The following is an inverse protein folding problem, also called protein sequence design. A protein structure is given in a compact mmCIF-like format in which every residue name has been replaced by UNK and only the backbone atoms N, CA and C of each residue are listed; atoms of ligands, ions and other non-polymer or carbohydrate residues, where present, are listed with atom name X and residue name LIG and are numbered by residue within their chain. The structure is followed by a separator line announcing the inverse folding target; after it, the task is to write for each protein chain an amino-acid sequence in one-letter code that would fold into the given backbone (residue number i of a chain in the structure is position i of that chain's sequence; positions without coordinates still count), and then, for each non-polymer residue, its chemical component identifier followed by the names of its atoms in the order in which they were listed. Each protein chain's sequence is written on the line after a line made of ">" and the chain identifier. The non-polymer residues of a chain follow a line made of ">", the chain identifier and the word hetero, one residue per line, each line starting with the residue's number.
data_IF_843079639757
#
_entry.id   IF_843079639757
#
_cell.length_a   1.000
_cell.length_b   1.000
_cell.length_c   1.000
_cell.angle_alpha   90.00
_cell.angle_beta   90.00
_cell.angle_gamma   90.00
#
_symmetry.space_group_name_H-M   'P 1'
#
loop_
_entity.id
_entity.type
_entity.pdbx_description
1 polymer ?
#
# COMPACT_ATOMS: atom_id res chain seq x y z
N UNK A 1 7.71 -9.60 -10.04
CA UNK A 1 6.42 -9.94 -9.08
C UNK A 1 5.30 -8.89 -9.60
N UNK A 2 5.45 -7.65 -9.76
CA UNK A 2 4.28 -6.63 -9.98
C UNK A 2 5.47 -6.06 -12.01
N UNK A 3 4.62 -5.65 -13.06
CA UNK A 3 5.31 -5.46 -14.13
C UNK A 3 3.92 -4.15 -14.40
N UNK A 4 4.20 -3.55 -14.71
CA UNK A 4 3.87 -1.86 -15.32
C UNK A 4 4.15 -1.22 -16.62
N UNK A 5 3.38 -1.13 -17.71
CA UNK A 5 4.00 -0.51 -18.75
C UNK A 5 3.17 0.14 -19.04
N UNK A 6 4.10 1.72 -19.64
CA UNK A 6 2.95 2.80 -19.97
C UNK A 6 1.75 3.21 -19.54
N UNK A 7 1.94 2.65 -18.39
CA UNK A 7 0.42 3.38 -17.46
C UNK A 7 0.30 4.93 -17.16
N UNK A 8 -1.02 4.84 -17.96
CA UNK A 8 -1.74 6.33 -18.27
C UNK A 8 -3.23 6.29 -17.33
N UNK A 9 -3.49 7.74 -16.46
CA UNK A 9 -4.92 8.12 -16.23
C UNK A 9 -5.24 8.91 -16.13
N UNK A 10 -6.34 9.30 -16.74
CA UNK A 10 -6.92 10.89 -17.28
C UNK A 10 -8.58 10.27 -16.04
N UNK A 11 -8.78 11.33 -15.60
CA UNK A 11 -9.79 12.08 -15.13
C UNK A 11 -10.47 12.99 -15.64
N UNK A 12 -12.01 12.77 -16.08
CA UNK A 12 -12.71 13.70 -16.58
C UNK A 12 -13.92 13.96 -15.65
N UNK A 13 -13.90 15.90 -15.71
CA UNK A 13 -14.79 16.14 -14.98
C UNK A 13 -15.53 17.15 -15.39
N UNK A 14 -16.52 16.76 -16.44
CA UNK A 14 -17.43 17.72 -17.28
C UNK A 14 -16.41 17.62 -18.83
N UNK A 15 -16.05 18.92 -18.67
CA UNK A 15 -15.37 19.59 -20.23
C UNK A 15 -13.42 19.54 -19.65
N UNK A 16 -13.04 18.85 -18.82
CA UNK A 16 -12.32 19.00 -18.20
C UNK A 16 -11.87 17.88 -17.60
N UNK A 17 -10.30 17.89 -18.57
CA UNK A 17 -9.55 16.47 -18.46
C UNK A 17 -8.13 16.89 -17.85
N UNK A 18 -8.13 15.84 -16.48
CA UNK A 18 -6.87 16.15 -15.66
C UNK A 18 -6.12 14.75 -16.31
N UNK A 19 -4.63 15.01 -16.64
CA UNK A 19 -3.85 13.49 -16.65
C UNK A 19 -3.17 13.61 -15.92
N UNK A 20 -3.41 12.66 -14.25
CA UNK A 20 -2.94 12.63 -13.24
C UNK A 20 -2.03 11.50 -13.68
N UNK A 21 -1.15 10.48 -14.37
CA UNK A 21 -0.68 9.29 -14.30
C UNK A 21 -0.44 9.27 -15.56
N UNK A 22 1.15 9.39 -16.57
CA UNK A 22 1.40 9.96 -17.68
C UNK A 22 3.16 9.06 -17.99
N UNK A 23 2.64 8.00 -18.94
CA UNK A 23 3.33 6.79 -19.45
C UNK A 23 4.29 6.51 -18.44
N UNK A 24 3.99 6.03 -17.52
CA UNK A 24 4.68 5.62 -16.48
C UNK A 24 5.10 3.47 -16.27
N UNK A 25 6.06 3.30 -16.29
CA UNK A 25 6.68 2.02 -16.36
C UNK A 25 7.82 1.51 -15.40
N UNK A 26 7.35 0.58 -14.66
CA UNK A 26 8.23 0.03 -13.87
C UNK A 26 7.71 -1.06 -13.16
N UNK A 27 9.13 -1.64 -12.79
CA UNK A 27 9.10 -3.41 -11.95
C UNK A 27 8.98 -3.69 -10.85
N UNK A 28 8.83 -4.27 -10.02
CA UNK A 28 8.62 -4.54 -8.81
C UNK A 28 9.21 -6.47 -8.36
N UNK A 29 10.37 -6.63 -7.98
CA UNK A 29 10.71 -8.51 -7.36
C UNK A 29 10.37 -8.45 -6.61
N UNK A 30 9.91 -9.97 -6.56
CA UNK A 30 9.55 -10.89 -5.32
C UNK A 30 10.42 -10.69 -4.53
N UNK A 31 9.42 -10.17 -2.96
CA UNK A 31 10.36 -9.57 -1.96
C UNK A 31 11.01 -8.16 -1.85
N UNK A 32 10.46 -7.82 -2.91
CA UNK A 32 10.75 -6.43 -3.31
C UNK A 32 10.48 -5.40 -2.62
N UNK A 33 10.95 -4.22 -1.70
CA UNK A 33 10.07 -3.32 -1.40
C UNK A 33 10.23 -2.27 -1.80
N UNK A 34 9.30 -1.68 -3.01
CA UNK A 34 9.17 -0.66 -3.84
C UNK A 34 8.98 0.40 -3.21
N UNK A 35 9.45 1.74 -3.04
CA UNK A 35 9.27 3.57 -2.79
C UNK A 35 8.74 3.77 -3.34
N UNK A 36 7.11 4.94 -3.60
CA UNK A 36 7.02 5.59 -4.67
C UNK A 36 6.75 6.95 -3.45
N UNK A 37 7.44 8.24 -3.96
CA UNK A 37 8.14 9.15 -3.24
C UNK A 37 7.73 10.80 -4.44
N UNK A 38 6.77 11.69 -3.39
CA UNK A 38 6.53 13.27 -4.56
C UNK A 38 5.65 13.43 -3.40
N UNK A 39 5.25 14.76 -4.44
CA UNK A 39 4.33 15.48 -3.46
C UNK A 39 3.20 15.50 -3.50
N UNK A 40 2.15 15.51 -2.53
CA UNK A 40 0.79 15.60 -2.51
C UNK A 40 0.42 16.19 -3.90
N UNK A 41 -0.96 14.90 -4.12
CA UNK A 41 -1.46 15.14 -6.00
C UNK A 41 -0.32 14.87 -6.59
N UNK A 42 0.89 14.41 -7.30
CA UNK A 42 1.30 14.04 -8.09
C UNK A 42 0.79 12.33 -8.40
N UNK A 43 -0.02 12.09 -8.04
CA UNK A 43 0.03 10.21 -8.58
C UNK A 43 -0.08 9.28 -7.93
N UNK A 44 0.91 9.21 -7.15
CA UNK A 44 1.11 8.36 -6.05
C UNK A 44 -0.12 6.70 -5.49
N UNK A 45 -0.99 7.19 -4.97
CA UNK A 45 -1.87 6.61 -4.59
C UNK A 45 -2.87 6.38 -5.89
N UNK A 46 -2.88 7.15 -7.10
CA UNK A 46 -3.80 7.07 -8.19
C UNK A 46 -3.14 5.30 -8.65
N UNK A 47 -1.72 5.73 -8.40
CA UNK A 47 -1.04 4.36 -8.96
C UNK A 47 -1.20 2.95 -8.07
N UNK A 48 -1.29 3.12 -7.17
CA UNK A 48 -2.03 2.05 -5.90
C UNK A 48 -3.12 1.26 -6.41
N UNK A 49 -4.21 2.29 -6.40
CA UNK A 49 -5.10 1.82 -6.75
C UNK A 49 -6.03 1.31 -8.18
N UNK A 50 -4.95 1.84 -9.26
CA UNK A 50 -4.20 1.26 -10.69
C UNK A 50 -4.20 -0.62 -10.07
N UNK A 51 -3.32 -0.58 -9.38
CA UNK A 51 -2.77 -1.66 -8.86
C UNK A 51 -3.53 -3.04 -7.84
N UNK A 52 -4.27 -1.90 -7.33
CA UNK A 52 -5.26 -2.87 -6.46
C UNK A 52 -6.91 -3.09 -7.04
N UNK A 53 -7.00 -2.11 -8.43
CA UNK A 53 -7.95 -2.68 -9.07
C UNK A 53 -9.31 -1.72 -8.80
N UNK A 54 -9.30 -1.19 -8.21
CA UNK A 54 -9.88 -0.12 -7.27
C UNK A 54 -10.04 1.46 -8.36
N UNK A 55 -9.02 1.94 -9.66
CA UNK A 55 -9.21 2.65 -10.68
C UNK A 55 -8.94 2.03 -11.52
N UNK A 56 -10.35 2.12 -12.19
CA UNK A 56 -10.26 1.66 -13.53
C UNK A 56 -10.13 2.05 -15.43
N UNK A 57 -10.40 3.27 -14.49
CA UNK A 57 -9.93 4.64 -15.55
C UNK A 57 -8.53 4.46 -16.08
N UNK A 58 -7.75 3.53 -16.43
CA UNK A 58 -6.10 3.11 -17.06
C UNK A 58 -6.08 3.15 -18.49
N UNK A 59 -5.18 3.37 -18.84
CA UNK A 59 -4.51 2.55 -20.23
C UNK A 59 -2.74 2.46 -20.18
N UNK A 60 -2.75 1.30 -20.84
CA UNK A 60 -1.21 0.52 -20.62
C UNK A 60 -1.28 -0.59 -20.23
N UNK A 61 -0.62 -1.22 -19.59
CA UNK A 61 -0.36 -3.11 -18.94
C UNK A 61 0.07 -3.04 -18.04
N UNK A 62 -0.71 -3.36 -16.71
CA UNK A 62 -0.13 -4.43 -15.75
C UNK A 62 -0.33 -6.01 -15.34
N UNK A 63 0.70 -6.19 -14.95
CA UNK A 63 1.01 -7.84 -14.97
C UNK A 63 0.93 -7.79 -12.71
N UNK A 64 0.37 -8.60 -12.50
CA UNK A 64 0.28 -8.90 -10.89
C UNK A 64 1.03 -10.23 -10.92
N UNK A 65 2.12 -10.87 -10.34
CA UNK A 65 2.38 -12.15 -10.13
C UNK A 65 2.01 -13.20 -11.27
N UNK A 66 3.04 -12.75 -11.99
CA UNK A 66 3.47 -12.74 -13.78
C UNK A 66 1.92 -13.39 -14.89
N UNK A 67 0.75 -12.46 -14.10
CA UNK A 67 -0.60 -12.46 -14.80
C UNK A 67 -0.85 -11.25 -15.44
N UNK A 68 -0.83 -10.87 -16.59
CA UNK A 68 -1.70 -9.24 -17.30
C UNK A 68 -3.09 -9.16 -16.44
N UNK A 69 -3.54 -8.22 -15.70
CA UNK A 69 -4.66 -7.84 -15.23
C UNK A 69 -5.34 -7.42 -16.24
N UNK A 70 -6.51 -7.52 -15.78
CA UNK A 70 -7.92 -5.79 -16.24
C UNK A 70 -8.41 -5.23 -15.77
N UNK A 71 -8.78 -4.18 -16.44
CA UNK A 71 -9.53 -3.61 -15.64
C UNK A 71 -10.99 -3.63 -14.67
N UNK A 72 -11.62 -5.13 -15.23
CA UNK A 72 -12.44 -5.62 -14.57
C UNK A 72 -12.10 -6.87 -13.54
N UNK A 73 -11.47 -7.14 -12.52
CA UNK A 73 -11.30 -8.31 -11.68
C UNK A 73 -11.65 -9.25 -10.91
N UNK A 74 -11.49 -10.38 -11.24
CA UNK A 74 -11.72 -11.74 -10.40
C UNK A 74 -11.48 -11.36 -9.03
N UNK A 75 -12.08 -12.64 -8.23
CA UNK A 75 -11.99 -12.95 -6.87
C UNK A 75 -10.71 -12.87 -6.46
N UNK A 76 -9.45 -13.99 -7.35
CA UNK A 76 -8.59 -14.43 -7.80
C UNK A 76 -7.41 -13.41 -7.59
N UNK A 77 -7.89 -12.59 -8.49
CA UNK A 77 -6.84 -11.47 -8.95
C UNK A 77 -6.78 -10.30 -7.80
N UNK A 78 -8.31 -10.07 -7.40
CA UNK A 78 -8.47 -8.70 -6.42
C UNK A 78 -7.70 -9.12 -5.04
N UNK A 79 -7.67 -10.78 -4.85
CA UNK A 79 -6.74 -11.66 -3.71
C UNK A 79 -5.41 -11.12 -3.88
N UNK A 80 -4.59 -11.47 -5.19
CA UNK A 80 -3.48 -10.81 -5.50
C UNK A 80 -2.70 -9.90 -4.84
N UNK A 81 -3.28 -8.60 -5.05
CA UNK A 81 -2.94 -6.92 -4.53
C UNK A 81 -3.79 -6.57 -3.75
N UNK A 82 -3.20 -6.46 -2.08
CA UNK A 82 -4.41 -6.03 -1.44
C UNK A 82 -4.11 -4.45 -0.94
N UNK A 83 -4.54 -3.75 -0.43
CA UNK A 83 -4.33 -2.10 -0.20
C UNK A 83 -4.50 -2.05 1.48
N UNK A 84 -3.34 -1.06 1.88
CA UNK A 84 -3.66 -0.84 3.37
C UNK A 84 -3.57 0.76 2.78
N UNK A 85 -4.95 1.30 3.40
CA UNK A 85 -4.74 2.99 3.26
C UNK A 85 -4.18 3.99 4.41
N UNK A 86 -4.77 4.96 3.97
CA UNK A 86 -3.97 5.99 4.88
C UNK A 86 -4.60 6.25 5.70
N UNK A 87 -6.12 6.74 5.90
CA UNK A 87 -6.87 6.60 7.19
C UNK A 87 -7.50 4.61 7.17
N UNK A 88 -7.50 4.50 8.54
CA UNK A 88 -8.06 3.40 8.80
C UNK A 88 -9.24 3.39 9.10
N UNK A 89 -9.95 4.56 9.94
CA UNK A 89 -11.21 5.01 9.77
C UNK A 89 -12.10 4.73 8.72
N UNK A 90 -11.80 5.13 7.77
CA UNK A 90 -12.39 5.10 6.14
C UNK A 90 -12.61 3.46 5.30
N UNK A 91 -11.47 2.52 6.21
CA UNK A 91 -11.40 1.19 5.83
C UNK A 91 -11.99 0.44 6.26
N UNK A 92 -12.25 1.00 7.45
CA UNK A 92 -13.18 -0.03 8.97
C UNK A 92 -14.83 0.63 8.86
N UNK A 93 -15.74 -0.20 8.64
CA UNK A 93 -17.44 0.42 8.94
C UNK A 93 -17.43 0.72 10.12
N UNK A 94 -17.95 1.77 10.62
CA UNK A 94 -18.26 2.42 11.87
C UNK A 94 -19.40 0.95 13.18
N UNK A 95 -19.83 0.68 11.96
CA UNK A 95 -20.98 -0.11 12.83
C UNK A 95 -20.89 -1.36 12.87
N UNK A 96 -20.22 -1.92 12.50
CA UNK A 96 -19.56 -3.58 12.01
C UNK A 96 -18.33 -3.79 13.11
N UNK A 97 -18.63 -4.84 13.91
CA UNK A 97 -17.36 -5.53 14.93
C UNK A 97 -16.29 -5.67 14.22
N UNK A 98 -15.26 -5.86 14.76
CA UNK A 98 -13.50 -6.10 13.99
C UNK A 98 -13.61 -7.93 13.73
N UNK A 99 -14.09 -8.48 14.52
CA UNK A 99 -14.25 -9.72 13.71
C UNK A 99 -15.18 -9.98 12.24
N UNK A 100 -16.44 -9.21 12.39
CA UNK A 100 -17.36 -8.88 10.89
C UNK A 100 -16.66 -8.40 9.71
N UNK A 101 -15.67 -7.27 9.90
CA UNK A 101 -15.03 -6.87 9.19
C UNK A 101 -13.86 -7.70 8.40
N UNK A 102 -13.39 -8.07 9.62
CA UNK A 102 -12.13 -9.32 9.22
C UNK A 102 -12.60 -10.72 8.59
N UNK A 103 -13.60 -10.82 8.52
CA UNK A 103 -14.35 -11.94 7.90
C UNK A 103 -15.23 -11.42 6.42
N UNK A 104 -15.59 -10.26 6.57
CA UNK A 104 -16.19 -10.38 4.67
C UNK A 104 -15.05 -10.62 4.19
N UNK A 105 -14.18 -10.41 3.34
CA UNK A 105 -12.79 -11.30 2.93
C UNK A 105 -12.98 -12.45 2.44
N UNK A 106 -12.88 -13.08 3.65
CA UNK A 106 -12.24 -14.62 3.78
C UNK A 106 -14.58 -15.15 3.00
N UNK A 107 -15.47 -14.75 3.50
CA UNK A 107 -16.60 -14.94 2.88
C UNK A 107 -16.92 -14.99 1.71
N UNK A 108 -16.42 -14.03 0.95
CA UNK A 108 -16.34 -13.26 -0.13
C UNK A 108 -15.92 -14.30 -1.26
N UNK A 109 -14.66 -15.07 -0.66
CA UNK A 109 -13.64 -16.07 -0.86
C UNK A 109 -14.13 -17.35 -0.64
N UNK A 110 -15.48 -17.70 -0.11
CA UNK A 110 -16.13 -18.65 0.57
C UNK A 110 -15.30 -19.93 1.36
N UNK A 111 -15.08 -19.18 2.16
CA UNK A 111 -14.23 -20.20 3.39
C UNK A 111 -15.09 -20.48 4.31
N UNK A 112 -14.38 -21.33 4.69
CA UNK A 112 -15.21 -22.47 5.77
C UNK A 112 -14.25 -21.85 7.25
N UNK A 113 -13.10 -21.92 7.49
CA UNK A 113 -12.61 -21.46 8.69
C UNK A 113 -12.44 -20.26 8.77
N UNK A 114 -13.31 -19.62 8.71
CA UNK A 114 -13.66 -17.72 9.07
C UNK A 114 -13.21 -17.57 10.43
N UNK A 115 -13.86 -17.73 11.65
CA UNK A 115 -13.19 -17.12 13.00
C UNK A 115 -11.97 -17.91 13.45
N UNK A 116 -11.35 -19.00 13.35
CA UNK A 116 -9.77 -18.98 13.70
C UNK A 116 -8.72 -18.49 12.14
N UNK A 117 -10.01 -17.91 11.13
CA UNK A 117 -8.59 -17.32 10.69
C UNK A 117 -8.59 -15.80 10.96
N UNK A 118 -9.88 -15.30 11.40
CA UNK A 118 -10.04 -14.07 11.99
C UNK A 118 -9.20 -13.79 13.05
N UNK A 119 -8.91 -14.83 14.82
CA UNK A 119 -8.05 -14.89 15.51
C UNK A 119 -6.98 -14.99 15.34
N UNK A 120 -6.53 -15.45 14.30
CA UNK A 120 -5.05 -15.61 13.68
C UNK A 120 -4.88 -15.00 13.11
N UNK A 121 -5.19 -13.77 12.70
CA UNK A 121 -4.78 -12.63 11.49
C UNK A 121 -4.86 -11.27 12.88
N UNK A 122 -5.52 -11.64 14.05
CA UNK A 122 -5.76 -10.66 14.88
C UNK A 122 -4.19 -10.42 15.97
N UNK A 123 -4.00 -11.96 15.97
CA UNK A 123 -2.45 -12.61 16.76
C UNK A 123 -1.64 -11.87 16.41
N UNK A 124 -1.48 -12.40 14.98
CA UNK A 124 -0.82 -11.67 13.60
C UNK A 124 -0.23 -10.50 13.34
N UNK A 125 -1.04 -9.39 14.29
CA UNK A 125 -0.44 -8.56 13.89
C UNK A 125 -0.59 -7.38 15.42
N UNK A 126 -0.33 -8.49 16.64
CA UNK A 126 -0.27 -8.43 18.05
C UNK A 126 -1.11 -7.96 18.99
N UNK A 127 -2.57 -7.85 18.10
CA UNK A 127 -3.57 -7.87 18.79
C UNK A 127 -4.35 -9.30 19.68
N UNK A 128 -5.04 -9.03 20.68
CA UNK A 128 -5.79 -10.42 21.49
C UNK A 128 -6.72 -10.88 20.38
N UNK A 129 -7.13 -11.94 20.67
CA UNK A 129 -8.41 -12.15 19.45
C UNK A 129 -9.57 -11.57 20.51
N UNK A 130 -10.06 -11.34 21.38
CA UNK A 130 -10.81 -10.66 22.38
C UNK A 130 -11.85 -9.35 21.36
N UNK A 131 -10.56 -8.51 20.49
CA UNK A 131 -10.57 -7.58 19.78
C UNK A 131 -11.78 -7.76 18.86
N UNK A 132 -11.72 -9.07 18.39
CA UNK A 132 -13.06 -9.35 17.15
C UNK A 132 -13.90 -8.73 17.61
N UNK A 133 -14.61 -8.67 18.67
CA UNK A 133 -16.13 -8.41 19.94
C UNK A 133 -16.03 -6.91 19.69
N UNK A 134 -15.05 -6.36 19.89
CA UNK A 134 -14.87 -4.66 19.67
C UNK A 134 -15.30 -3.86 18.61
N UNK A 135 -15.35 -2.79 18.37
CA UNK A 135 -16.18 -1.92 17.45
C UNK A 135 -15.00 -1.19 16.91
N UNK A 136 -14.73 -0.48 15.75
CA UNK A 136 -13.72 0.75 15.47
C UNK A 136 -13.35 1.49 16.49
N UNK A 137 -14.63 2.23 16.99
CA UNK A 137 -14.32 3.23 17.86
C UNK A 137 -14.07 3.02 19.17
N UNK A 138 -13.62 1.78 19.78
CA UNK A 138 -13.40 1.58 21.47
C UNK A 138 -11.55 1.24 20.85
N UNK A 139 -10.96 1.43 19.89
CA UNK A 139 -9.87 1.15 19.68
C UNK A 139 -8.86 2.29 19.40
N UNK A 140 -7.51 2.26 19.67
CA UNK A 140 -6.85 3.37 19.51
C UNK A 140 -6.45 3.50 18.44
N UNK A 141 -5.75 4.63 17.71
CA UNK A 141 -5.28 5.14 16.17
C UNK A 141 -4.29 3.85 15.72
N UNK A 142 -3.36 3.22 16.41
CA UNK A 142 -2.65 2.35 15.80
C UNK A 142 -2.99 0.78 16.34
N UNK A 143 -4.11 0.84 16.92
CA UNK A 143 -4.75 -0.65 17.08
C UNK A 143 -5.45 -0.59 16.06
N UNK A 144 -6.59 0.31 15.02
CA UNK A 144 -7.19 0.48 14.36
C UNK A 144 -6.53 0.07 12.78
N UNK A 145 -4.90 0.76 13.36
CA UNK A 145 -3.83 0.32 12.08
C UNK A 145 -3.47 -1.48 11.79
N UNK A 146 -3.14 -2.06 12.64
CA UNK A 146 -3.03 -3.27 13.10
C UNK A 146 -4.68 -3.80 12.55
N UNK A 147 -5.77 -3.43 12.63
CA UNK A 147 -6.88 -4.27 12.70
C UNK A 147 -6.83 -3.89 10.36
N UNK A 148 -6.34 -2.88 10.23
CA UNK A 148 -6.73 -3.11 8.55
C UNK A 148 -4.99 -3.48 8.15
N UNK A 149 -4.55 -3.55 8.29
CA UNK A 149 -3.20 -4.58 7.99
C UNK A 149 -3.61 -5.73 8.50
N UNK A 150 -4.20 -6.38 9.25
CA UNK A 150 -4.57 -7.80 9.33
C UNK A 150 -5.71 -7.68 8.37
N UNK A 151 -6.95 -7.30 8.26
CA UNK A 151 -7.85 -7.24 6.91
C UNK A 151 -6.69 -7.53 5.62
N UNK A 152 -5.94 -6.74 5.06
CA UNK A 152 -5.18 -6.77 4.02
C UNK A 152 -4.60 -7.85 4.19
N UNK A 153 -4.04 -8.52 5.04
CA UNK A 153 -3.02 -9.63 5.34
C UNK A 153 -4.13 -10.76 5.28
N UNK A 154 -5.22 -10.77 5.40
CA UNK A 154 -6.23 -12.15 5.95
C UNK A 154 -6.66 -12.73 4.40
N UNK A 155 -6.51 -12.40 3.71
CA UNK A 155 -6.25 -13.75 2.24
C UNK A 155 -5.03 -13.76 1.61
N UNK A 156 -3.73 -13.87 2.61
CA UNK A 156 -2.49 -14.07 2.35
C UNK A 156 -2.07 -13.48 1.07
N UNK A 157 -2.23 -12.46 0.70
CA UNK A 157 -1.78 -11.97 -0.85
C UNK A 157 -0.31 -11.38 -0.97
N UNK A 158 0.15 -11.63 -2.01
CA UNK A 158 1.55 -12.01 -2.49
C UNK A 158 2.20 -10.55 -2.31
N UNK A 159 1.11 -9.87 -2.68
CA UNK A 159 1.30 -8.30 -3.08
C UNK A 159 0.40 -7.46 -1.84
N UNK A 160 0.87 -6.47 -1.22
CA UNK A 160 0.32 -5.59 -0.41
C UNK A 160 1.39 -4.20 -1.12
N UNK A 161 0.20 -3.50 -0.80
CA UNK A 161 -0.27 -2.10 -1.42
C UNK A 161 -0.37 -1.09 -0.01
N UNK A 162 0.90 0.07 0.17
CA UNK A 162 0.98 0.66 0.88
C UNK A 162 0.90 2.22 0.67
N UNK A 163 -0.45 2.91 1.39
CA UNK A 163 -0.88 3.87 1.22
C UNK A 163 -0.25 5.08 2.24
N UNK A 164 0.52 5.74 2.65
CA UNK A 164 0.64 6.38 3.69
C UNK A 164 0.28 5.69 5.06
N UNK A 165 0.96 4.37 5.21
CA UNK A 165 0.33 3.66 6.17
C UNK A 165 0.51 3.87 7.69
N UNK A 166 1.21 4.78 7.85
CA UNK A 166 1.62 5.56 9.12
C UNK A 166 1.51 7.05 9.44
N UNK A 167 0.83 7.54 8.54
CA UNK A 167 0.84 9.18 8.59
C UNK A 167 0.22 10.04 9.60
N UNK A 168 -0.95 9.49 10.09
CA UNK A 168 -1.88 9.56 10.99
C UNK A 168 -1.35 8.98 12.45
N UNK A 169 -0.48 8.33 12.68
CA UNK A 169 0.12 8.19 13.77
C UNK A 169 1.05 9.09 14.63
N UNK A 170 1.31 8.84 15.41
CA UNK A 170 2.52 9.41 16.57
C UNK A 170 4.08 8.48 16.47
N UNK A 171 5.30 9.30 16.69
CA UNK A 171 6.65 8.53 15.95
C UNK A 171 6.98 7.32 16.75
N UNK A 172 6.35 7.05 18.04
CA UNK A 172 6.13 5.85 18.95
C UNK A 172 5.54 4.48 17.68
N UNK A 173 4.15 4.70 17.77
CA UNK A 173 3.25 4.09 17.13
C UNK A 173 3.67 3.63 15.21
N UNK A 174 4.31 4.18 15.23
CA UNK A 174 4.11 4.61 13.42
C UNK A 174 5.91 3.59 13.53
N UNK A 175 6.71 3.58 14.39
CA UNK A 175 7.96 2.72 14.28
C UNK A 175 7.44 1.14 14.46
N UNK A 176 6.34 1.24 15.46
CA UNK A 176 5.90 -0.12 15.58
C UNK A 176 5.17 -0.45 14.63
N UNK A 177 4.38 0.23 13.99
CA UNK A 177 3.87 -0.59 12.43
C UNK A 177 4.64 -0.80 11.77
N UNK A 178 6.02 -0.59 11.39
CA UNK A 178 7.34 -0.33 10.53
C UNK A 178 7.62 -1.85 10.91
N UNK A 179 8.22 -2.05 12.27
CA UNK A 179 8.51 -3.39 12.24
C UNK A 179 7.27 -4.08 12.04
N UNK A 180 6.42 -3.77 12.20
CA UNK A 180 5.31 -4.83 12.18
C UNK A 180 5.27 -5.73 10.74
N UNK A 181 5.07 -4.54 9.68
CA UNK A 181 4.94 -4.87 8.64
C UNK A 181 6.58 -5.57 7.63
N UNK A 182 7.15 -5.11 8.56
CA UNK A 182 8.91 -5.78 7.77
C UNK A 182 8.78 -6.97 8.35
N UNK A 183 8.36 -7.51 9.58
CA UNK A 183 8.32 -8.81 10.02
C UNK A 183 7.55 -9.58 8.66
N UNK A 184 6.08 -8.55 8.64
CA UNK A 184 5.36 -9.55 7.64
C UNK A 184 5.28 -9.81 6.63
N UNK A 185 6.50 -9.03 6.00
CA UNK A 185 7.12 -9.22 4.60
C UNK A 185 8.46 -10.08 4.44
N UNK A 186 9.27 -10.39 5.53
CA UNK A 186 10.12 -11.69 5.53
C UNK A 186 9.64 -12.73 6.31
N UNK A 187 8.90 -12.77 6.96
CA UNK A 187 7.90 -14.26 7.16
C UNK A 187 7.55 -14.70 5.98
N UNK A 188 6.59 -13.61 5.50
CA UNK A 188 5.67 -14.82 4.18
C UNK A 188 6.56 -14.20 2.65
N UNK A 189 7.79 -13.31 2.61
CA UNK A 189 8.20 -13.07 1.45
C UNK A 189 7.41 -11.95 0.64
N UNK A 190 6.60 -11.26 0.90
CA UNK A 190 5.71 -10.37 0.65
C UNK A 190 5.85 -9.51 0.02
N UNK A 191 5.70 -8.97 -1.10
CA UNK A 191 6.09 -7.95 -2.01
C UNK A 191 5.45 -6.57 -2.01
N UNK A 192 6.21 -5.40 -1.45
CA UNK A 192 5.63 -4.04 -1.21
C UNK A 192 5.58 -2.93 -2.62
N UNK A 193 4.27 -2.20 -2.34
CA UNK A 193 4.63 -1.28 -2.97
C UNK A 193 4.49 -0.14 -2.22
N UNK A 194 5.61 0.65 -1.41
CA UNK A 194 4.72 1.54 -0.37
C UNK A 194 4.70 3.45 -0.73
N UNK A 195 4.04 3.63 -0.94
CA UNK A 195 4.16 5.46 -0.89
C UNK A 195 3.78 5.85 0.32
N UNK A 196 4.64 7.16 0.55
CA UNK A 196 5.08 7.89 1.77
C UNK A 196 5.43 9.44 1.55
N UNK A 197 5.54 10.33 2.24
CA UNK A 197 5.91 11.48 2.26
C UNK A 197 7.08 11.69 2.77
N UNK A 198 7.39 10.61 3.94
CA UNK A 198 8.75 10.77 4.66
C UNK A 198 9.56 9.77 4.40
N UNK A 199 10.25 10.51 3.87
CA UNK A 199 11.64 9.62 3.29
C UNK A 199 11.95 8.93 4.49
N UNK A 200 12.05 8.82 5.87
CA UNK A 200 12.85 8.31 6.90
C UNK A 200 12.13 6.96 6.50
N UNK A 201 10.60 6.69 6.29
CA UNK A 201 10.21 5.85 6.55
C UNK A 201 10.50 4.91 5.38
N UNK A 202 10.65 5.44 3.92
CA UNK A 202 11.00 5.28 3.20
C UNK A 202 12.57 4.81 2.86
N UNK A 203 13.69 5.41 3.50
CA UNK A 203 14.95 4.79 3.95
C UNK A 203 14.96 3.56 4.76
N UNK A 204 13.96 3.44 5.86
CA UNK A 204 14.30 2.00 6.41
C UNK A 204 13.23 0.78 5.80
N UNK A 205 12.39 1.44 5.02
CA UNK A 205 11.29 0.18 4.41
C UNK A 205 11.73 -0.63 2.97
N UNK A 206 12.32 0.53 1.92
CA UNK A 206 12.24 0.53 0.89
C UNK A 206 13.57 0.04 0.82
N UNK A 207 13.87 -0.77 -0.61
CA UNK A 207 14.91 -1.67 -1.16
C UNK A 207 15.16 -0.50 -2.50
N UNK A 208 14.03 0.12 -2.75
CA UNK A 208 14.65 0.88 -4.21
C UNK A 208 13.15 2.27 -4.04
N UNK A 209 13.57 3.11 -4.31
CA UNK A 209 12.70 4.52 -4.45
C UNK A 209 12.93 5.14 -6.17
N UNK A 210 11.15 5.33 -6.43
CA UNK A 210 10.76 6.30 -7.74
C UNK A 210 10.50 7.21 -7.24
N UNK A 211 11.16 8.56 -7.94
CA UNK A 211 10.32 9.66 -7.07
C UNK A 211 9.42 10.24 -8.36
N UNK A 212 8.46 10.52 -7.91
CA UNK A 212 7.10 10.85 -8.74
C UNK A 212 6.85 12.30 -8.96
N UNK A 213 6.75 12.89 -9.96
CA UNK A 213 6.84 14.47 -9.96
C UNK A 213 5.73 14.63 -11.84
N UNK A 214 4.41 15.50 -11.56
CA UNK A 214 3.78 15.84 -12.34
C UNK A 214 2.99 14.68 -13.10
N UNK A 215 2.86 13.58 -12.48
CA UNK A 215 1.96 12.59 -12.69
C UNK A 215 3.20 11.32 -13.47
N UNK A 216 4.54 11.65 -13.34
CA UNK A 216 5.76 11.36 -14.10
C UNK A 216 6.47 10.32 -12.97
N UNK A 217 7.76 9.34 -13.47
CA UNK A 217 8.36 9.22 -12.67
C UNK A 217 9.54 9.79 -13.34
N UNK A 218 10.45 10.71 -12.38
CA UNK A 218 11.65 11.68 -13.06
C UNK A 218 13.14 10.99 -12.57
N UNK A 219 12.97 10.25 -11.34
CA UNK A 219 14.08 9.71 -10.80
C UNK A 219 13.74 8.08 -10.44
N UNK A 220 15.32 7.77 -9.87
CA UNK A 220 15.40 6.15 -9.73
C UNK A 220 16.38 5.85 -8.73
N UNK A 221 16.26 5.79 -7.62
CA UNK A 221 17.46 5.94 -6.46
C UNK A 221 16.91 4.46 -6.12
N UNK A 222 18.79 3.80 -5.52
CA UNK A 222 19.02 2.64 -4.76
C UNK A 222 18.75 2.73 -3.50
N UNK A 223 18.91 1.69 -2.95
CA UNK A 223 19.42 2.13 -0.94
C UNK A 223 20.49 2.24 -0.92
N UNK A 224 21.70 2.36 -1.48
CA UNK A 224 22.94 2.80 -1.26
C UNK A 224 22.35 4.39 -1.63
N UNK A 225 21.81 4.83 -2.81
CA UNK A 225 21.85 6.39 -2.59
C UNK A 225 21.19 6.92 -1.77
N UNK A 226 20.01 6.14 -1.37
CA UNK A 226 18.89 6.79 0.28
C UNK A 226 20.12 6.77 1.27
N UNK A 227 20.62 6.12 1.65
CA UNK A 227 21.64 5.98 2.66
C UNK A 227 22.83 6.87 2.40
N UNK A 228 23.61 7.13 1.55
CA UNK A 228 23.92 8.03 0.93
C UNK A 228 23.86 9.86 1.28
N UNK A 229 22.26 9.70 0.81
CA UNK A 229 21.38 10.80 0.32
C UNK A 229 21.93 11.11 -1.23
N UNK A 230 22.31 10.82 -2.31
CA UNK A 230 22.64 10.88 -3.70
C UNK A 230 20.99 10.98 -4.38
N UNK A 231 21.19 11.75 -5.32
CA UNK A 231 19.84 11.95 -5.81
C UNK A 231 20.38 12.39 -7.37
N UNK A 232 19.60 11.94 -8.37
CA UNK A 232 20.40 12.44 -10.00
C UNK A 232 19.71 13.53 -10.33
N UNK A 233 18.28 13.24 -9.84
CA UNK A 233 17.83 14.83 -10.15
C UNK A 233 18.02 16.62 -9.84
N UNK A 234 17.52 17.35 -9.67
CA UNK A 234 17.52 18.55 -9.54
C UNK A 234 16.45 18.70 -8.02
N UNK A 235 14.78 18.15 -8.56
CA UNK A 235 13.71 18.19 -7.89
C UNK A 235 13.81 16.73 -6.68
N UNK A 236 14.58 15.70 -6.74
CA UNK A 236 15.03 14.85 -6.14
C UNK A 236 15.80 15.39 -5.09
N UNK A 237 16.85 16.14 -5.18
CA UNK A 237 17.49 16.73 -4.25
C UNK A 237 17.29 17.45 -3.42
N UNK A 238 15.97 18.77 -3.68
CA UNK A 238 15.26 19.22 -2.98
C UNK A 238 14.69 18.67 -1.93
N UNK A 239 13.66 17.90 -2.40
CA UNK A 239 12.60 16.59 -1.86
C UNK A 239 13.62 15.97 -0.21
N UNK A 240 14.99 15.69 -0.87
CA UNK A 240 15.64 15.06 0.23
C UNK A 240 16.44 16.42 1.07
N UNK A 241 16.90 17.39 0.83
CA UNK A 241 17.37 18.48 1.87
C UNK A 241 15.96 19.12 2.37
N UNK A 242 15.10 18.93 2.12
CA UNK A 242 13.78 19.42 2.85
C UNK A 242 13.34 18.44 3.76
N UNK A 243 13.74 17.12 3.48
CA UNK A 243 13.39 16.15 4.90
C UNK A 243 14.79 16.20 6.10
N UNK A 244 15.73 16.34 5.60
CA UNK A 244 16.55 16.03 6.55
C UNK A 244 16.88 17.63 7.38
N UNK A 245 16.70 18.45 7.11
CA UNK A 245 16.43 19.75 7.83
C UNK A 245 15.65 19.71 9.26
#
# INVERSE_FOLDING_TARGET
>A
MIEVRDLNVTFSSGKQQNHVVKDISFSVARGETLGIVGESGCGKSTVLRCLSGMEKGWSGEIALAGRTVGKSRSLDELKCAQMVFQDPYGSLHPRHRIGTALAEPLRAMGRQDIWQTVERSLRQVGLPAAFANRFPHELSGGQRQRVAIARALILSPPILLLDEPTSALDVSIQAEILNLLADQRDERQLTYVLVSHDLAVIAHMCDRVLIMKDGRFIDELSKSDLETGTAHEAYSRELFEASFM
#
